data_IF_131701219996
#
_entry.id   IF_131701219996
#
_cell.length_a   1.000
_cell.length_b   1.000
_cell.length_c   1.000
_cell.angle_alpha   90.00
_cell.angle_beta   90.00
_cell.angle_gamma   90.00
#
_symmetry.space_group_name_H-M   'P 1'
#
loop_
_entity.id
_entity.type
_entity.pdbx_description
1 polymer ?
#
# COMPACT_ATOMS: atom_id res chain seq x y z
N UNK A 1 7.14 -13.66 -25.81
CA UNK A 1 7.38 -14.29 -24.61
C UNK A 1 7.28 -13.62 -23.49
N UNK A 2 7.16 -13.56 -22.48
CA UNK A 2 7.07 -12.85 -21.06
C UNK A 2 8.72 -12.40 -20.82
N UNK A 3 9.36 -13.26 -20.42
CA UNK A 3 10.56 -13.84 -20.24
C UNK A 3 11.90 -12.46 -21.14
N UNK A 4 11.53 -12.36 -22.18
CA UNK A 4 12.49 -10.97 -22.56
C UNK A 4 11.63 -9.36 -22.91
N UNK A 5 10.32 -9.58 -22.96
CA UNK A 5 9.21 -8.60 -22.51
C UNK A 5 9.48 -8.18 -20.78
N UNK A 6 9.37 -8.43 -19.52
CA UNK A 6 9.28 -7.91 -18.49
C UNK A 6 11.06 -6.91 -17.84
N UNK A 7 10.02 -6.11 -17.91
CA UNK A 7 11.91 -5.44 -17.30
C UNK A 7 11.27 -5.05 -15.49
N UNK A 8 10.03 -4.82 -15.13
CA UNK A 8 9.47 -4.31 -13.68
C UNK A 8 8.35 -5.37 -13.49
N UNK A 9 9.07 -6.04 -11.76
CA UNK A 9 7.86 -6.52 -11.37
C UNK A 9 7.13 -6.52 -9.90
N UNK A 10 6.27 -6.00 -9.94
CA UNK A 10 5.57 -5.37 -8.28
C UNK A 10 5.15 -6.25 -7.75
N UNK A 11 5.15 -6.42 -6.41
CA UNK A 11 4.18 -7.10 -5.52
C UNK A 11 3.64 -6.51 -4.67
N UNK A 12 2.44 -6.82 -4.72
CA UNK A 12 2.11 -6.37 -3.09
C UNK A 12 2.54 -7.50 -1.76
N UNK A 13 2.63 -7.07 -0.49
CA UNK A 13 2.51 -7.73 0.87
C UNK A 13 2.09 -8.69 1.21
N UNK A 14 0.84 -8.36 1.97
CA UNK A 14 0.08 -8.88 2.92
C UNK A 14 -0.81 -9.82 2.17
N UNK A 15 -1.03 -11.02 2.18
CA UNK A 15 -1.89 -11.98 1.10
C UNK A 15 -1.46 -12.19 0.07
N UNK A 16 0.04 -11.35 -0.58
CA UNK A 16 0.64 -11.62 -1.86
C UNK A 16 1.88 -12.07 -1.83
N UNK A 17 2.82 -11.30 -1.19
CA UNK A 17 4.53 -11.27 -1.53
C UNK A 17 4.72 -12.67 0.24
N UNK A 18 4.10 -12.62 1.39
CA UNK A 18 4.06 -12.53 2.85
C UNK A 18 2.74 -13.57 3.09
N UNK A 19 3.32 -14.68 3.73
CA UNK A 19 2.79 -16.04 4.28
C UNK A 19 1.52 -15.35 5.65
N UNK A 20 0.66 -16.17 6.02
CA UNK A 20 -0.05 -15.55 7.13
C UNK A 20 0.76 -15.43 8.53
N UNK A 21 2.06 -16.39 8.54
CA UNK A 21 2.91 -16.08 9.61
C UNK A 21 3.78 -15.07 9.58
N UNK A 22 3.65 -14.24 8.22
CA UNK A 22 4.71 -13.23 8.11
C UNK A 22 5.97 -13.44 7.60
N UNK A 23 5.95 -14.76 7.13
CA UNK A 23 7.23 -15.56 6.49
C UNK A 23 7.22 -15.05 5.06
N UNK A 24 8.42 -15.22 4.28
CA UNK A 24 8.47 -15.36 2.99
C UNK A 24 8.82 -16.93 2.51
N UNK A 25 7.99 -17.30 1.61
CA UNK A 25 8.28 -17.95 0.88
C UNK A 25 10.23 -18.96 0.23
N UNK A 26 10.87 -19.46 0.55
CA UNK A 26 11.92 -20.12 -0.17
C UNK A 26 12.20 -20.06 -1.77
N UNK A 27 11.12 -20.18 -2.60
CA UNK A 27 10.90 -19.75 -3.91
C UNK A 27 10.56 -18.84 -4.33
N UNK A 28 10.20 -18.26 -3.66
CA UNK A 28 9.36 -16.58 -3.53
C UNK A 28 11.00 -15.65 -3.19
N UNK A 29 11.33 -15.97 -2.06
CA UNK A 29 12.91 -15.53 -2.00
C UNK A 29 14.14 -15.43 -3.20
N UNK A 30 14.26 -17.02 -3.79
CA UNK A 30 15.18 -16.92 -4.56
C UNK A 30 14.82 -16.60 -5.91
N UNK A 31 13.25 -16.46 -6.33
CA UNK A 31 13.20 -15.88 -7.45
C UNK A 31 13.06 -14.10 -7.14
N UNK A 32 12.95 -13.41 -6.78
CA UNK A 32 13.23 -12.03 -6.09
C UNK A 32 14.68 -11.84 -6.74
N UNK A 33 15.79 -12.68 -5.65
CA UNK A 33 17.46 -12.14 -6.11
C UNK A 33 17.72 -12.83 -7.04
N UNK A 34 16.75 -13.54 -7.73
CA UNK A 34 17.67 -14.09 -9.40
C UNK A 34 17.14 -12.63 -10.62
N UNK A 35 15.72 -12.56 -9.97
CA UNK A 35 15.37 -11.55 -10.71
C UNK A 35 15.87 -9.69 -10.93
N UNK A 36 16.61 -9.53 -9.74
CA UNK A 36 17.64 -8.22 -9.63
C UNK A 36 19.41 -9.13 -9.90
N UNK A 37 19.32 -9.85 -9.46
CA UNK A 37 20.24 -10.78 -10.66
C UNK A 37 20.75 -10.76 -11.96
N UNK A 38 19.55 -10.48 -12.50
CA UNK A 38 19.13 -10.38 -13.99
C UNK A 38 19.10 -8.88 -14.61
N UNK A 39 19.13 -8.47 -13.90
CA UNK A 39 18.84 -6.72 -13.79
C UNK A 39 17.21 -6.34 -14.43
N UNK A 40 16.25 -7.65 -13.68
CA UNK A 40 14.76 -6.89 -13.50
C UNK A 40 14.86 -6.47 -12.10
N UNK A 41 13.96 -5.11 -12.28
CA UNK A 41 13.65 -3.95 -10.65
C UNK A 41 12.57 -5.28 -10.58
N UNK A 42 12.29 -5.02 -8.75
CA UNK A 42 11.86 -5.45 -8.18
C UNK A 42 11.42 -4.29 -7.34
N UNK A 43 9.70 -4.38 -7.37
CA UNK A 43 8.94 -3.12 -6.67
C UNK A 43 7.98 -3.58 -5.34
N UNK A 44 8.26 -3.00 -4.04
CA UNK A 44 7.06 -3.71 -3.11
C UNK A 44 6.31 -2.48 -3.27
N UNK A 45 4.75 -3.06 -3.09
CA UNK A 45 3.75 -2.13 -3.57
C UNK A 45 2.91 -2.11 -2.74
N UNK A 46 2.23 -1.24 -1.66
CA UNK A 46 1.37 -1.61 -0.24
C UNK A 46 0.99 -0.53 0.06
N UNK A 47 -0.22 -0.62 0.94
CA UNK A 47 -1.04 0.40 1.92
C UNK A 47 0.02 0.83 3.14
N UNK A 48 1.04 -0.42 3.64
CA UNK A 48 1.92 -0.02 4.52
C UNK A 48 2.68 1.19 4.54
N UNK A 49 3.12 1.88 5.64
CA UNK A 49 4.24 2.81 5.51
C UNK A 49 5.67 2.06 5.23
N UNK A 50 6.78 3.21 4.68
CA UNK A 50 7.66 2.61 4.49
C UNK A 50 8.51 2.13 5.77
N UNK A 51 8.23 2.38 6.98
CA UNK A 51 8.85 1.67 7.99
C UNK A 51 7.86 0.36 8.40
N UNK A 52 7.02 0.26 8.35
CA UNK A 52 5.96 -1.36 8.17
C UNK A 52 6.60 -2.07 7.21
N UNK A 53 7.73 -1.63 6.00
CA UNK A 53 8.16 -2.77 5.27
C UNK A 53 9.71 -3.01 5.69
N UNK A 54 10.15 -2.23 6.18
CA UNK A 54 11.24 -2.45 7.04
C UNK A 54 11.62 -4.20 6.84
N UNK A 55 10.93 -4.66 8.05
CA UNK A 55 10.93 -5.98 8.25
C UNK A 55 10.88 -7.60 7.16
N UNK A 56 10.10 -6.53 6.13
CA UNK A 56 10.32 -7.37 5.04
C UNK A 56 11.30 -7.70 3.83
N UNK A 57 12.06 -5.92 4.28
CA UNK A 57 13.30 -6.24 3.08
C UNK A 57 14.28 -6.70 4.11
N UNK A 58 14.60 -6.74 5.63
CA UNK A 58 15.29 -7.32 6.09
C UNK A 58 15.03 -9.10 5.65
N UNK A 59 13.66 -9.29 5.52
CA UNK A 59 13.43 -10.95 5.26
C UNK A 59 13.92 -11.48 4.23
N UNK A 60 14.35 -10.09 2.73
CA UNK A 60 14.68 -10.53 1.35
C UNK A 60 15.86 -10.02 1.59
N UNK A 61 16.85 -9.77 2.60
CA UNK A 61 18.17 -9.20 2.58
C UNK A 61 18.64 -8.54 1.59
N UNK A 62 17.41 -7.57 1.16
CA UNK A 62 17.74 -6.47 -0.21
C UNK A 62 17.27 -5.03 0.33
N UNK A 63 18.06 -4.13 0.20
CA UNK A 63 17.81 -2.66 0.67
C UNK A 63 17.46 -1.82 -0.40
N UNK A 64 17.03 -0.93 0.29
CA UNK A 64 16.17 0.47 -0.94
C UNK A 64 16.84 0.55 -2.48
N UNK A 65 18.36 0.27 -2.22
CA UNK A 65 19.04 1.07 -3.17
C UNK A 65 19.02 -0.23 -4.39
N UNK A 66 18.29 -1.77 -3.86
CA UNK A 66 18.70 -2.84 -4.53
C UNK A 66 16.79 -2.89 -5.48
N UNK A 67 16.00 -2.20 -4.36
CA UNK A 67 14.61 -2.65 -4.96
C UNK A 67 13.55 -0.85 -4.59
N UNK A 68 12.68 -0.94 -5.34
CA UNK A 68 11.97 0.39 -5.61
C UNK A 68 10.45 0.15 -4.28
N UNK A 69 9.73 0.98 -4.03
CA UNK A 69 9.10 0.85 -3.21
C UNK A 69 8.11 1.97 -3.88
N UNK A 70 6.44 1.36 -3.13
CA UNK A 70 5.37 2.39 -3.45
C UNK A 70 4.35 1.83 -1.86
N UNK A 71 4.66 2.74 -1.20
CA UNK A 71 3.97 2.94 0.09
C UNK A 71 2.68 3.92 0.00
N UNK A 72 1.60 3.24 1.00
CA UNK A 72 0.36 4.15 1.39
C UNK A 72 -0.31 4.19 0.29
N UNK A 73 -0.27 2.82 -0.46
CA UNK A 73 -1.28 3.22 -1.83
C UNK A 73 -0.86 4.01 -2.39
N UNK A 74 0.20 4.64 -2.42
CA UNK A 74 1.04 5.20 -3.70
C UNK A 74 0.88 6.52 -3.54
N UNK A 75 0.40 6.87 -1.96
CA UNK A 75 0.86 8.12 -1.49
C UNK A 75 2.12 8.45 -1.45
N UNK A 76 3.47 7.67 -0.99
CA UNK A 76 5.10 7.90 -1.31
C UNK A 76 5.52 6.93 -1.74
N UNK A 77 6.33 7.21 -2.87
CA UNK A 77 7.00 6.34 -3.54
C UNK A 77 8.83 6.25 -3.92
N UNK A 78 9.11 5.71 -3.38
CA UNK A 78 11.01 5.66 -3.96
C UNK A 78 11.34 4.40 -4.72
N UNK A 79 12.09 5.18 -5.72
CA UNK A 79 13.45 4.53 -6.99
C UNK A 79 14.48 4.41 -6.66
N UNK A 80 15.17 2.62 -6.31
CA UNK A 80 16.31 2.54 -5.48
C UNK A 80 16.38 3.58 -4.70
N UNK A 81 15.71 3.32 -3.74
CA UNK A 81 16.06 4.71 -2.66
C UNK A 81 16.22 5.95 -2.51
N UNK A 82 15.35 6.67 -3.89
CA UNK A 82 15.76 7.75 -4.30
C UNK A 82 13.97 8.25 -3.90
N UNK A 83 13.39 8.95 -2.81
CA UNK A 83 12.24 9.59 -3.17
C UNK A 83 11.89 10.46 -4.75
N UNK A 84 10.37 10.18 -4.92
CA UNK A 84 10.55 10.39 -6.68
C UNK A 84 8.89 10.59 -6.41
N UNK A 85 8.03 10.94 -5.61
CA UNK A 85 6.83 11.10 -5.46
C UNK A 85 6.47 11.20 -4.24
N UNK A 86 5.28 12.02 -3.77
CA UNK A 86 4.96 12.40 -1.77
C UNK A 86 3.51 13.18 -2.35
N UNK A 87 2.75 12.49 -2.03
CA UNK A 87 0.80 12.74 -2.50
C UNK A 87 0.03 12.24 -1.10
N UNK A 88 -0.01 13.87 0.30
CA UNK A 88 -1.13 13.63 1.19
C UNK A 88 -2.11 14.06 0.31
N UNK A 89 -3.49 13.93 1.60
CA UNK A 89 -4.61 14.41 1.36
C UNK A 89 -4.94 15.64 1.82
N UNK A 90 -4.70 16.93 1.21
CA UNK A 90 -4.82 17.93 1.62
C UNK A 90 -5.10 18.15 3.07
N UNK A 91 -4.87 19.28 4.17
CA UNK A 91 -4.72 19.08 5.58
C UNK A 91 -6.42 20.06 5.78
N UNK A 92 -6.87 21.20 5.24
CA UNK A 92 -8.25 21.75 5.35
C UNK A 92 -9.45 20.27 5.13
N UNK A 93 -9.20 19.33 4.13
CA UNK A 93 -9.92 18.66 3.69
C UNK A 93 -10.07 17.21 4.39
N UNK A 94 -8.52 16.90 5.19
CA UNK A 94 -8.40 15.25 5.99
C UNK A 94 -9.11 16.29 7.23
N UNK A 95 -9.04 17.20 7.66
CA UNK A 95 -10.24 17.58 9.06
C UNK A 95 -11.66 17.54 8.86
N UNK A 96 -11.99 18.38 7.73
CA UNK A 96 -13.26 18.33 7.36
C UNK A 96 -13.89 16.54 7.05
N UNK A 97 -13.66 15.76 6.54
CA UNK A 97 -13.49 14.95 6.45
C UNK A 97 -13.55 13.65 7.74
N UNK A 98 -12.05 14.41 8.87
CA UNK A 98 -12.37 13.48 10.41
C UNK A 98 -13.50 14.28 11.25
N UNK A 99 -14.06 15.78 10.78
CA UNK A 99 -15.33 15.97 11.57
C UNK A 99 -16.39 15.19 11.27
N UNK A 100 -16.59 14.89 9.99
CA UNK A 100 -17.71 14.36 9.46
C UNK A 100 -17.85 12.76 9.69
N UNK A 101 -16.79 12.13 9.82
CA UNK A 101 -16.76 10.92 10.22
C UNK A 101 -17.18 10.57 11.74
N UNK A 102 -16.82 12.33 12.14
CA UNK A 102 -17.30 11.82 14.05
C UNK A 102 -18.46 11.55 14.35
N UNK A 103 -19.60 12.34 13.54
CA UNK A 103 -20.97 11.92 13.52
C UNK A 103 -21.62 10.47 13.26
N UNK A 104 -20.76 9.38 12.71
CA UNK A 104 -20.69 8.41 12.99
C UNK A 104 -20.34 7.32 14.04
N UNK A 105 -19.58 7.98 15.09
CA UNK A 105 -19.01 7.81 16.00
C UNK A 105 -17.50 7.20 15.56
N UNK A 106 -17.09 7.52 13.96
CA UNK A 106 -15.82 7.24 13.82
C UNK A 106 -14.89 8.00 14.17
N UNK A 107 -13.92 6.66 14.48
CA UNK A 107 -12.48 7.66 15.18
C UNK A 107 -11.31 7.43 13.82
N UNK A 108 -10.70 9.01 14.04
CA UNK A 108 -9.47 9.48 12.78
C UNK A 108 -8.26 8.62 13.54
N UNK A 109 -7.65 8.17 12.76
CA UNK A 109 -6.11 8.16 12.81
C UNK A 109 -5.39 9.03 11.89
N UNK A 110 -4.51 10.04 12.47
CA UNK A 110 -3.74 10.80 11.48
C UNK A 110 -2.33 10.06 11.64
N UNK A 111 -1.50 9.62 10.07
CA UNK A 111 -0.50 9.62 10.03
C UNK A 111 0.23 10.49 9.51
N UNK A 112 1.73 11.10 9.79
CA UNK A 112 2.25 11.67 9.63
C UNK A 112 4.30 11.42 9.80
N UNK A 113 4.18 10.90 8.69
CA UNK A 113 6.25 10.05 8.82
C UNK A 113 5.86 8.95 9.10
N UNK A 114 6.99 8.90 10.31
CA UNK A 114 6.60 8.28 11.33
C UNK A 114 5.86 7.72 12.06
N UNK A 115 5.26 8.68 12.53
CA UNK A 115 4.07 8.81 13.90
C UNK A 115 2.99 8.42 13.38
N UNK A 116 2.16 7.93 14.68
CA UNK A 116 0.29 7.96 13.72
C UNK A 116 0.11 8.46 15.32
N UNK A 117 -1.05 9.29 15.30
CA UNK A 117 -1.88 10.30 15.84
C UNK A 117 -3.25 10.35 15.80
N UNK A 118 -3.37 10.16 17.22
CA UNK A 118 -4.92 10.20 17.98
C UNK A 118 -5.49 11.24 19.07
N UNK A 119 -6.29 11.54 18.86
CA UNK A 119 -7.43 12.67 20.08
C UNK A 119 -7.50 12.16 21.44
N UNK A 120 -7.49 10.64 20.92
CA UNK A 120 -8.35 9.94 22.28
C UNK A 120 -7.27 8.93 22.70
N UNK A 121 -6.72 8.17 23.67
CA UNK A 121 -6.50 6.79 23.98
C UNK A 121 -7.76 6.01 24.20
N UNK A 122 -8.24 5.50 22.89
CA UNK A 122 -9.38 4.42 22.96
C UNK A 122 -8.84 2.83 23.14
N UNK A 123 -9.75 2.10 22.76
CA UNK A 123 -9.24 0.45 22.71
C UNK A 123 -8.57 0.46 21.74
N UNK A 124 -8.87 0.42 20.63
CA UNK A 124 -7.47 0.81 19.57
C UNK A 124 -5.94 1.27 19.74
N UNK A 125 -5.78 2.13 20.79
CA UNK A 125 -4.69 2.76 20.99
C UNK A 125 -3.39 1.83 21.67
N UNK A 126 -3.46 0.69 22.40
CA UNK A 126 -2.73 -0.18 22.31
C UNK A 126 -2.44 -1.52 21.23
N UNK A 127 -3.57 -1.73 20.46
CA UNK A 127 -3.29 -2.57 19.16
C UNK A 127 -2.93 -2.04 18.36
N UNK A 128 -2.75 -0.82 18.02
CA UNK A 128 -1.78 0.25 16.88
C UNK A 128 -0.87 0.45 17.24
N UNK A 129 -0.51 1.15 18.71
CA UNK A 129 0.67 1.43 19.08
C UNK A 129 2.12 -0.20 19.41
N UNK A 130 1.48 -1.14 19.79
CA UNK A 130 2.49 -2.54 19.43
C UNK A 130 2.25 -2.55 17.72
N UNK A 131 1.35 -2.29 16.29
CA UNK A 131 2.14 -2.65 15.54
C UNK A 131 2.86 -1.84 14.89
N UNK A 132 2.94 -0.69 15.24
CA UNK A 132 4.05 0.74 15.09
C UNK A 132 4.89 0.80 15.95
N UNK A 133 5.55 0.26 16.92
CA UNK A 133 6.45 0.21 17.94
C UNK A 133 6.59 1.42 18.99
N UNK A 134 5.30 1.55 19.21
CA UNK A 134 5.03 2.75 19.96
C UNK A 134 5.22 3.70 20.16
N UNK A 135 5.33 4.22 18.18
CA UNK A 135 5.50 5.64 17.94
C UNK A 135 4.01 7.06 17.64
N UNK A 136 2.81 5.83 18.13
CA UNK A 136 1.57 6.87 18.86
C UNK A 136 2.03 7.83 19.75
N UNK A 137 1.06 9.25 18.93
CA UNK A 137 0.80 10.62 19.96
C UNK A 137 -0.38 10.79 19.86
N UNK A 138 -0.86 11.02 21.07
CA UNK A 138 -2.21 11.24 21.37
C UNK A 138 -2.27 13.06 22.08
N UNK A 139 -2.57 13.30 20.96
CA UNK A 139 -2.68 15.16 20.65
C UNK A 139 -3.93 15.51 19.47
N UNK A 140 -4.20 16.96 20.06
CA UNK A 140 -4.94 17.42 18.90
C UNK A 140 -4.49 17.56 17.30
N UNK A 141 -4.92 17.51 16.64
CA UNK A 141 -4.19 17.03 14.77
C UNK A 141 -4.18 18.27 14.81
N UNK A 142 -4.64 18.95 15.06
CA UNK A 142 -4.15 20.88 14.71
C UNK A 142 -2.46 21.02 15.37
N UNK A 143 -2.44 20.73 16.49
CA UNK A 143 -0.80 20.60 17.16
C UNK A 143 -0.40 19.69 16.03
N UNK A 144 -0.24 18.54 15.71
CA UNK A 144 0.55 17.58 14.87
C UNK A 144 0.61 18.77 13.49
N UNK A 145 -0.11 18.72 13.37
CA UNK A 145 -0.14 19.75 11.47
C UNK A 145 0.77 21.16 12.26
N UNK A 146 0.46 21.21 13.05
CA UNK A 146 1.41 23.12 13.10
C UNK A 146 3.25 22.44 13.43
N UNK A 147 3.08 21.40 14.36
CA UNK A 147 4.71 20.69 14.24
C UNK A 147 5.19 20.36 13.07
N UNK A 148 4.25 19.53 12.17
CA UNK A 148 4.88 19.53 11.08
C UNK A 148 5.34 20.91 9.86
N UNK A 149 4.41 21.33 9.64
CA UNK A 149 4.48 22.94 9.26
C UNK A 149 5.92 23.47 9.82
N UNK A 150 6.18 22.99 11.22
CA UNK A 150 7.42 23.77 11.82
C UNK A 150 8.71 23.48 11.53
N UNK A 151 8.75 21.77 10.87
CA UNK A 151 9.64 21.12 10.27
C UNK A 151 9.98 20.67 9.37
N UNK A 152 9.13 21.31 8.23
CA UNK A 152 9.66 21.87 6.81
C UNK A 152 8.90 20.16 6.22
N UNK A 153 8.35 19.13 7.20
CA UNK A 153 8.09 18.28 6.39
C UNK A 153 7.37 17.92 4.89
N UNK A 154 8.33 17.71 3.82
CA UNK A 154 7.21 17.54 2.74
C UNK A 154 6.39 15.87 2.75
N UNK A 155 6.10 15.30 4.03
CA UNK A 155 5.92 13.98 3.85
C UNK A 155 4.73 13.65 3.94
N UNK A 156 3.64 12.58 3.10
CA UNK A 156 2.43 12.91 3.08
C UNK A 156 1.33 12.68 4.34
N UNK A 157 0.34 13.28 4.70
CA UNK A 157 -0.22 12.84 5.42
C UNK A 157 -1.62 11.96 5.42
N UNK A 158 -1.62 11.23 5.91
CA UNK A 158 -2.35 9.98 5.46
C UNK A 158 -3.71 10.39 6.53
N UNK A 159 -4.64 10.00 6.35
CA UNK A 159 -5.94 9.87 7.29
C UNK A 159 -6.71 8.46 7.02
N UNK A 160 -6.93 7.92 8.38
CA UNK A 160 -7.52 6.28 8.44
C UNK A 160 -8.69 6.84 9.52
N UNK A 161 -10.28 5.98 9.09
CA UNK A 161 -10.83 6.18 9.94
C UNK A 161 -11.47 4.87 10.50
N UNK A 162 -11.42 5.06 11.44
CA UNK A 162 -12.14 3.25 12.61
C UNK A 162 -13.39 3.23 12.53
N UNK A 163 -14.19 2.14 12.77
CA UNK A 163 -15.65 2.25 12.66
C UNK A 163 -15.53 0.81 13.23
N UNK A 164 -16.45 0.12 14.12
CA UNK A 164 -16.81 -1.02 14.48
C UNK A 164 -18.57 -1.51 14.27
N UNK A 165 -19.32 -0.91 12.70
CA UNK A 165 -20.05 -0.74 13.01
C UNK A 165 -20.25 -1.27 11.28
N UNK A 166 -20.42 -2.27 10.64
CA UNK A 166 -20.38 -2.49 9.14
C UNK A 166 -21.42 -1.67 8.72
N UNK A 167 -22.65 -1.59 9.39
CA UNK A 167 -23.81 -0.77 8.81
C UNK A 167 -23.43 0.38 8.14
N UNK A 168 -22.41 1.37 9.43
CA UNK A 168 -22.55 2.20 9.40
C UNK A 168 -20.97 2.63 8.71
N UNK A 169 -20.31 1.85 8.52
CA UNK A 169 -19.35 2.10 7.99
C UNK A 169 -19.62 1.89 6.02
N UNK A 170 -20.72 1.50 5.53
CA UNK A 170 -21.08 1.33 4.78
C UNK A 170 -21.87 2.72 4.20
N UNK A 171 -22.51 2.71 5.45
CA UNK A 171 -22.94 4.34 4.74
C UNK A 171 -22.09 5.62 5.35
N UNK A 172 -21.58 5.58 5.84
CA UNK A 172 -19.96 6.40 5.87
C UNK A 172 -19.28 6.39 4.55
N UNK A 173 -18.80 5.52 4.20
CA UNK A 173 -17.90 5.24 2.73
C UNK A 173 -18.89 5.91 1.85
N UNK A 174 -19.97 5.88 1.67
CA UNK A 174 -21.76 6.00 0.47
C UNK A 174 -21.24 7.59 0.95
N UNK A 175 -21.61 8.07 1.89
CA UNK A 175 -21.51 9.75 2.02
C UNK A 175 -20.15 10.21 1.27
N UNK A 176 -19.48 9.67 2.23
CA UNK A 176 -17.81 10.19 2.11
C UNK A 176 -17.55 10.44 0.69
N UNK A 177 -17.70 9.13 -0.48
CA UNK A 177 -17.65 9.43 -1.79
C UNK A 177 -18.53 10.40 -2.24
N UNK A 178 -19.72 10.94 -2.10
CA UNK A 178 -20.59 11.80 -2.53
C UNK A 178 -20.17 12.94 -2.64
N UNK A 179 -19.63 13.72 -1.14
CA UNK A 179 -19.39 14.48 -0.59
C UNK A 179 -18.07 15.08 -0.45
N UNK A 180 -17.06 14.27 -1.23
CA UNK A 180 -15.36 14.55 -1.49
C UNK A 180 -14.83 13.45 -2.50
N UNK A 181 -15.41 14.37 -3.32
CA UNK A 181 -15.35 13.48 -5.43
C UNK A 181 -14.06 13.36 -5.67
N UNK A 182 -13.45 14.10 -4.65
CA UNK A 182 -12.06 14.37 -5.30
C UNK A 182 -10.74 12.98 -4.29
N UNK A 183 -11.46 12.82 -3.41
CA UNK A 183 -10.95 11.71 -2.36
C UNK A 183 -11.21 10.34 -2.75
N UNK A 184 -10.49 9.36 -2.78
CA UNK A 184 -11.09 7.96 -3.10
C UNK A 184 -11.41 7.40 -1.24
N UNK A 185 -12.10 6.38 -0.73
CA UNK A 185 -12.63 5.70 0.13
C UNK A 185 -12.58 4.34 0.29
N UNK A 186 -11.28 3.73 0.91
CA UNK A 186 -11.20 1.97 0.32
C UNK A 186 -11.29 1.48 1.69
N UNK A 187 -11.98 0.09 2.07
CA UNK A 187 -11.61 -0.36 2.98
C UNK A 187 -10.43 -1.30 2.59
N UNK A 188 -9.10 -1.12 3.49
CA UNK A 188 -8.25 -2.39 4.04
C UNK A 188 -8.67 -3.22 5.01
N UNK A 189 -9.42 -3.05 6.05
CA UNK A 189 -10.42 -3.91 6.83
C UNK A 189 -11.61 -3.89 7.09
N UNK A 190 -12.33 -4.95 7.61
CA UNK A 190 -13.42 -4.54 7.85
C UNK A 190 -14.13 -3.16 8.66
N UNK A 191 -13.30 -2.76 9.58
CA UNK A 191 -13.11 -2.08 10.69
C UNK A 191 -12.42 -0.27 10.50
N UNK A 192 -11.62 -0.83 8.88
CA UNK A 192 -10.94 0.60 8.47
C UNK A 192 -11.59 0.58 7.05
N UNK A 193 -11.28 2.28 7.32
CA UNK A 193 -11.49 3.05 5.73
C UNK A 193 -10.07 3.62 5.79
N UNK A 194 -9.69 3.91 4.66
CA UNK A 194 -8.60 4.72 4.29
C UNK A 194 -8.93 5.95 3.51
N UNK A 195 -8.27 6.97 3.35
CA UNK A 195 -8.64 8.29 2.69
C UNK A 195 -7.43 8.47 2.20
N UNK A 196 -7.00 8.64 0.48
CA UNK A 196 -6.43 9.22 -0.32
C UNK A 196 -6.71 10.00 -1.51
N UNK A 197 -6.25 10.97 -1.92
CA UNK A 197 -6.43 11.25 -3.37
C UNK A 197 -6.87 10.32 -4.48
N UNK A 198 -8.40 11.15 -5.11
CA UNK A 198 -8.77 10.00 -5.55
C UNK A 198 -8.09 9.05 -7.30
N UNK A 199 -6.74 9.81 -7.45
CA UNK A 199 -5.61 9.53 -8.52
C UNK A 199 -4.84 8.66 -7.78
N UNK A 200 -4.45 8.93 -6.38
CA UNK A 200 -3.81 8.29 -5.89
C UNK A 200 -3.73 6.74 -5.36
N UNK A 201 -3.55 5.84 -6.09
CA UNK A 201 -3.37 4.44 -5.57
C UNK A 201 -2.04 3.26 -6.12
N UNK A 202 -2.18 2.16 -5.70
CA UNK A 202 -1.15 1.73 -6.26
C UNK A 202 -0.71 1.32 -7.78
N UNK A 203 -1.70 1.80 -8.40
CA UNK A 203 -1.16 1.73 -10.39
C UNK A 203 -0.34 2.56 -10.36
N UNK A 204 -0.98 4.58 -9.52
CA UNK A 204 -0.06 5.48 -10.10
C UNK A 204 1.12 5.55 -9.53
N UNK A 205 1.04 5.01 -8.20
CA UNK A 205 2.72 4.63 -7.68
C UNK A 205 4.04 3.52 -8.46
N UNK A 206 3.00 2.29 -9.25
CA UNK A 206 4.02 2.01 -9.99
C UNK A 206 4.22 2.51 -11.68
N UNK A 207 3.28 3.64 -12.03
CA UNK A 207 3.48 4.11 -13.07
C UNK A 207 4.83 5.06 -12.71
N UNK A 208 4.91 5.65 -11.94
CA UNK A 208 5.90 6.95 -11.26
C UNK A 208 7.39 5.67 -10.88
N UNK A 209 7.59 5.07 -10.62
CA UNK A 209 8.73 4.08 -10.83
C UNK A 209 8.59 3.51 -12.35
N UNK A 210 7.51 3.17 -13.05
CA UNK A 210 8.02 3.13 -14.65
C UNK A 210 9.15 4.00 -15.04
N UNK A 211 8.05 4.96 -15.04
CA UNK A 211 8.46 6.49 -15.67
C UNK A 211 9.53 6.77 -15.03
N UNK A 212 10.24 7.14 -14.26
CA UNK A 212 12.08 6.99 -13.40
C UNK A 212 12.52 5.81 -14.14
N UNK A 213 11.98 4.57 -14.36
CA UNK A 213 13.26 3.73 -15.34
C UNK A 213 13.09 3.68 -16.66
N UNK A 214 12.48 4.34 -16.86
CA UNK A 214 11.96 3.85 -18.70
C UNK A 214 11.41 2.90 -19.12
N UNK A 215 10.53 2.09 -18.31
CA UNK A 215 9.55 1.00 -18.05
C UNK A 215 8.39 1.38 -19.07
N UNK A 216 8.06 0.81 -19.90
CA UNK A 216 6.62 0.82 -20.27
C UNK A 216 5.66 -0.13 -19.74
N UNK A 217 4.40 0.02 -19.78
CA UNK A 217 3.25 -0.30 -19.39
C UNK A 217 3.29 -1.88 -19.23
N UNK A 218 3.31 -2.32 -21.24
CA UNK A 218 3.57 -4.05 -21.53
C UNK A 218 4.75 -4.62 -21.00
N UNK A 219 5.66 -3.92 -20.43
CA UNK A 219 6.83 -4.42 -19.64
C UNK A 219 6.85 -4.81 -17.83
N UNK A 220 5.61 -4.24 -17.70
CA UNK A 220 4.92 -4.62 -15.84
C UNK A 220 4.92 -5.92 -16.20
N UNK A 221 4.98 -6.53 -14.99
CA UNK A 221 4.27 -7.63 -14.60
C UNK A 221 3.47 -7.11 -12.54
N UNK A 222 2.66 -7.43 -12.41
CA UNK A 222 2.31 -7.11 -11.06
C UNK A 222 1.79 -8.28 -10.45
N UNK A 223 1.56 -8.43 -9.21
CA UNK A 223 1.11 -9.41 -7.81
C UNK A 223 0.06 -8.63 -7.14
N UNK A 224 -0.61 -9.34 -7.00
CA UNK A 224 -2.27 -8.98 -5.52
C UNK A 224 -2.94 -9.92 -5.62
N UNK A 225 -3.50 -8.97 -4.04
CA UNK A 225 -4.96 -9.76 -4.05
C UNK A 225 -5.77 -9.55 -3.22
N UNK A 226 -5.64 -8.09 -3.38
CA UNK A 226 -7.29 -7.28 -2.70
C UNK A 226 -7.84 -6.59 -3.80
N UNK A 227 -8.94 -5.15 -2.88
CA UNK A 227 -9.56 -4.62 -4.34
C UNK A 227 -8.73 -3.59 -4.50
N UNK A 228 -7.80 -3.06 -3.69
CA UNK A 228 -7.02 -2.06 -3.74
C UNK A 228 -5.50 -2.24 -4.84
N UNK A 229 -5.53 -3.67 -5.14
CA UNK A 229 -4.71 -3.94 -6.53
C UNK A 229 -5.25 -3.94 -7.57
N UNK A 230 -6.82 -3.98 -7.65
CA UNK A 230 -7.20 -4.48 -8.70
C UNK A 230 -6.86 -2.93 -10.07
N UNK A 231 -6.45 -1.92 -9.60
CA UNK A 231 -6.17 -0.56 -10.60
C UNK A 231 -4.45 -1.49 -11.03
N UNK A 232 -3.50 -2.03 -10.20
CA UNK A 232 -2.37 -2.38 -10.45
C UNK A 232 -2.11 -3.38 -11.52
N UNK A 233 -3.04 -4.42 -11.25
CA UNK A 233 -3.67 -5.77 -11.68
C UNK A 233 -4.10 -5.23 -13.31
N UNK A 234 -4.81 -4.38 -13.53
CA UNK A 234 -5.40 -3.80 -14.85
C UNK A 234 -4.41 -3.19 -15.41
N UNK A 235 -3.48 -2.41 -14.89
CA UNK A 235 -2.65 -1.16 -16.01
C UNK A 235 -1.39 -2.25 -15.78
N UNK A 236 -0.93 -3.17 -15.30
CA UNK A 236 0.02 -3.70 -15.61
C UNK A 236 0.10 -4.47 -16.92
N UNK A 237 1.21 -4.66 -17.88
CA UNK A 237 1.47 -5.73 -19.26
C UNK A 237 1.21 -7.48 -18.87
N UNK A 238 1.22 -7.41 -17.63
CA UNK A 238 0.53 -8.83 -16.97
C UNK A 238 0.18 -8.80 -15.58
N UNK A 239 -1.17 -8.67 -15.21
CA UNK A 239 -1.26 -9.04 -14.14
C UNK A 239 -1.51 -10.10 -13.20
N UNK A 240 -1.24 -10.65 -12.30
CA UNK A 240 -1.09 -11.61 -11.45
C UNK A 240 -1.92 -11.57 -10.12
N UNK A 241 -3.29 -12.30 -10.10
CA UNK A 241 -4.16 -12.37 -8.67
C UNK A 241 -3.45 -13.84 -8.23
N UNK A 242 -3.55 -13.51 -7.22
CA UNK A 242 -2.98 -14.68 -5.95
C UNK A 242 -4.42 -15.16 -6.00
N UNK A 243 -4.20 -17.10 -5.63
CA UNK A 243 -5.69 -17.77 -5.70
C UNK A 243 -6.66 -17.26 -4.39
N UNK A 244 -5.80 -16.65 -3.28
CA UNK A 244 -6.83 -16.05 -1.65
C UNK A 244 -7.27 -15.07 -2.30
N UNK A 245 -6.89 -14.58 -3.43
CA UNK A 245 -7.79 -13.01 -3.36
C UNK A 245 -9.12 -13.17 -3.72
N UNK A 246 -9.53 -11.74 -3.59
CA UNK A 246 -10.97 -11.11 -3.76
C UNK A 246 -11.71 -11.68 -5.25
N UNK A 247 -12.68 -11.57 -5.47
CA UNK A 247 -13.03 -11.98 -6.73
C UNK A 247 -12.82 -10.84 -7.71
N UNK A 248 -13.03 -9.55 -6.92
CA UNK A 248 -12.49 -8.69 -7.70
C UNK A 248 -11.04 -8.53 -7.99
N UNK A 249 -10.06 -8.86 -7.26
CA UNK A 249 -8.95 -9.52 -7.50
C UNK A 249 -8.60 -10.23 -8.83
N UNK A 250 -9.15 -11.71 -8.87
CA UNK A 250 -9.22 -12.51 -9.74
C UNK A 250 -9.66 -12.01 -11.19
N UNK A 251 -11.11 -11.48 -11.31
CA UNK A 251 -11.38 -10.84 -11.94
C UNK A 251 -10.41 -9.79 -12.91
N UNK A 252 -9.58 -9.34 -12.29
CA UNK A 252 -8.86 -8.12 -12.64
C UNK A 252 -7.31 -9.05 -13.50
N UNK A 253 -7.01 -9.50 -13.69
CA UNK A 253 -6.01 -10.01 -13.98
C UNK A 253 -5.73 -11.44 -14.95
N UNK A 254 -4.81 -10.97 -15.57
CA UNK A 254 -4.63 -12.14 -16.62
C UNK A 254 -4.55 -13.75 -16.33
N UNK A 255 -3.76 -14.02 -15.25
CA UNK A 255 -3.29 -15.21 -14.43
C UNK A 255 -3.22 -15.04 -13.43
N UNK A 256 -3.75 -15.85 -12.36
CA UNK A 256 -4.12 -16.67 -11.14
C UNK A 256 -2.73 -17.36 -10.56
N UNK A 257 -2.25 -16.87 -10.11
CA UNK A 257 -1.03 -17.61 -9.28
C UNK A 257 -1.83 -18.66 -7.77
N UNK A 258 -0.74 -19.66 -7.50
CA UNK A 258 -1.08 -20.04 -6.40
C UNK A 258 -1.22 -19.38 -5.21
N UNK A 259 -1.85 -19.81 -3.98
CA UNK A 259 -2.08 -19.13 -3.02
C UNK A 259 -0.48 -18.15 -2.64
N UNK A 260 -0.56 -17.21 -1.84
CA UNK A 260 0.50 -16.73 -0.73
C UNK A 260 1.31 -17.79 0.13
N UNK A 261 0.55 -18.75 0.86
CA UNK A 261 0.82 -19.74 1.06
C UNK A 261 1.48 -20.71 0.83
N UNK A 262 1.34 -21.48 -0.68
CA UNK A 262 1.82 -22.13 -1.30
C UNK A 262 2.83 -21.26 -2.19
N UNK A 263 4.05 -20.59 -1.81
CA UNK A 263 4.87 -19.63 -2.15
C UNK A 263 4.53 -19.48 -4.07
N UNK A 264 3.49 -18.82 -4.29
CA UNK A 264 2.44 -18.76 -5.30
C UNK A 264 3.79 -17.22 -6.01
N UNK A 265 3.52 -16.25 -5.65
CA UNK A 265 4.77 -15.37 -6.52
C UNK A 265 6.26 -16.01 -7.01
N UNK A 266 6.81 -16.83 -6.14
CA UNK A 266 7.85 -17.58 -6.39
C UNK A 266 7.69 -18.64 -7.75
N UNK A 267 7.31 -19.03 -7.55
CA UNK A 267 6.02 -20.91 -8.48
C UNK A 267 6.08 -19.77 -9.68
N UNK A 268 5.35 -18.58 -9.86
CA UNK A 268 4.99 -18.14 -10.99
C UNK A 268 6.05 -17.43 -11.92
N UNK A 269 7.04 -16.79 -10.97
CA UNK A 269 8.09 -16.16 -11.31
C UNK A 269 9.30 -17.15 -12.15
N UNK A 270 9.31 -18.31 -11.43
CA UNK A 270 10.10 -19.45 -12.36
C UNK A 270 9.74 -20.37 -13.62
N UNK A 271 7.80 -20.24 -13.26
CA UNK A 271 7.23 -20.80 -14.34
C UNK A 271 7.24 -19.86 -15.78
N UNK A 272 7.21 -18.67 -15.51
CA UNK A 272 6.75 -17.83 -16.59
C UNK A 272 8.03 -16.63 -17.05
N UNK A 273 8.83 -16.61 -15.85
CA UNK A 273 10.26 -15.48 -15.96
C UNK A 273 11.43 -15.90 -16.12
N UNK A 274 11.77 -16.79 -15.33
CA UNK A 274 12.61 -17.58 -14.73
C UNK A 274 13.13 -18.99 -15.54
#
# INVERSE_FOLDING_TARGET
MLKNRIKLVCSDIDGTLIKSDKTIGELTYKAIHELVKRGIHFALVTGRFKTGVLPVMETLSLTDKEISGVYDNGAYVEVLGQPTSSYGVPIPLMFEVSKFASSYNARSVLFSGEEWVVEEKDKWWARINGFYEGRGVCEPFEETVRKSRMRNDSEPIKLVLRLDDDVKMAALKKELNILYPSLSFFLSHPDILEVSLKEVNKASGVSAIADKLGITKDQIMSFGDFDNDVPMLKEAGFGVAMKNGTQCALDAADYIAPSNEEDGVGKTLFSLLL
#
